data_IF_926309145392
#
_entry.id   IF_926309145392
#
_cell.length_a   1.000
_cell.length_b   1.000
_cell.length_c   1.000
_cell.angle_alpha   90.00
_cell.angle_beta   90.00
_cell.angle_gamma   90.00
#
_symmetry.space_group_name_H-M   'P 1'
#
loop_
_entity.id
_entity.type
_entity.pdbx_description
1 polymer ?
#
# COMPACT_ATOMS: atom_id res chain seq x y z
N UNK A 1 64.10 52.83 -32.79
CA UNK A 1 63.90 53.57 -32.54
C UNK A 1 62.85 54.01 -33.11
N UNK A 2 61.94 53.81 -32.21
CA UNK A 2 60.88 54.52 -31.20
C UNK A 2 59.80 55.26 -32.12
N UNK A 3 58.47 54.43 -31.35
CA UNK A 3 57.81 54.69 -30.39
C UNK A 3 56.80 55.00 -30.50
N UNK A 4 55.19 53.64 -30.45
CA UNK A 4 54.27 54.33 -29.51
C UNK A 4 53.62 55.57 -29.66
N UNK A 5 52.33 56.34 -29.94
CA UNK A 5 51.04 55.51 -29.07
C UNK A 5 49.84 55.89 -29.78
N UNK A 6 48.53 55.03 -29.80
CA UNK A 6 47.05 54.79 -29.66
C UNK A 6 46.42 56.02 -29.96
N UNK A 7 45.32 56.27 -30.51
CA UNK A 7 43.74 56.49 -30.13
C UNK A 7 43.08 55.81 -30.64
N UNK A 8 42.37 54.83 -29.72
CA UNK A 8 40.78 53.94 -30.27
C UNK A 8 39.67 55.11 -30.25
N UNK A 9 38.65 54.88 -31.07
CA UNK A 9 37.27 54.27 -30.65
C UNK A 9 36.27 53.49 -31.87
N UNK A 10 36.04 52.04 -31.23
CA UNK A 10 35.26 51.65 -30.63
C UNK A 10 33.80 51.29 -31.75
N UNK A 11 33.53 50.31 -32.04
CA UNK A 11 32.08 49.60 -31.61
C UNK A 11 31.66 48.14 -32.08
N UNK A 12 31.62 47.34 -31.12
CA UNK A 12 30.60 46.41 -31.62
C UNK A 12 30.52 45.26 -32.52
N UNK A 13 31.03 44.30 -32.49
CA UNK A 13 29.73 42.64 -32.17
C UNK A 13 28.84 42.07 -33.09
N UNK A 14 28.86 41.04 -33.88
CA UNK A 14 28.25 40.01 -34.40
C UNK A 14 28.84 38.64 -33.49
N UNK A 15 28.00 37.87 -33.60
CA UNK A 15 26.26 37.52 -33.02
C UNK A 15 26.36 36.25 -32.61
N UNK A 16 26.17 35.94 -31.66
CA UNK A 16 25.39 34.67 -30.60
C UNK A 16 23.86 34.00 -31.38
N UNK A 17 23.84 33.49 -31.91
CA UNK A 17 22.68 33.03 -32.70
C UNK A 17 21.78 32.09 -31.47
N UNK A 18 21.02 33.57 -30.70
CA UNK A 18 19.80 32.99 -30.02
C UNK A 18 18.63 32.58 -30.89
N UNK A 19 18.68 31.45 -31.32
CA UNK A 19 17.52 30.61 -32.31
C UNK A 19 16.56 30.94 -30.98
N UNK A 20 15.39 32.25 -31.40
CA UNK A 20 14.23 32.66 -31.03
C UNK A 20 13.46 31.24 -30.95
N UNK A 21 13.13 30.75 -30.43
CA UNK A 21 11.63 29.61 -29.51
C UNK A 21 10.56 30.92 -30.23
N UNK A 22 10.25 30.49 -31.08
CA UNK A 22 8.48 31.21 -32.14
C UNK A 22 7.90 30.37 -31.21
N UNK A 23 6.81 30.89 -30.83
CA UNK A 23 5.62 30.89 -30.15
C UNK A 23 5.20 29.38 -29.77
N UNK A 24 4.91 28.93 -31.62
CA UNK A 24 4.39 27.51 -31.33
C UNK A 24 5.32 26.55 -30.80
N UNK A 25 6.38 26.80 -31.54
CA UNK A 25 7.52 25.56 -30.57
C UNK A 25 7.69 25.83 -29.10
N UNK A 26 7.62 26.84 -28.31
CA UNK A 26 6.94 26.78 -26.76
C UNK A 26 6.26 25.86 -26.43
N UNK A 27 4.91 26.64 -27.27
CA UNK A 27 3.55 25.84 -26.76
C UNK A 27 3.77 24.33 -26.79
N UNK A 28 4.53 23.83 -27.90
CA UNK A 28 4.68 22.68 -28.12
C UNK A 28 5.66 21.72 -27.41
N UNK A 29 6.92 22.58 -26.64
CA UNK A 29 7.21 22.03 -25.78
C UNK A 29 6.72 21.69 -24.34
N UNK A 30 5.45 22.48 -23.85
CA UNK A 30 4.68 22.69 -23.08
C UNK A 30 3.98 21.46 -22.97
N UNK A 31 3.30 21.60 -23.73
CA UNK A 31 2.25 20.40 -24.16
C UNK A 31 2.77 19.20 -23.86
N UNK A 32 3.92 19.01 -24.48
CA UNK A 32 4.88 17.77 -24.11
C UNK A 32 5.60 17.52 -22.49
N UNK A 33 6.10 18.47 -21.90
CA UNK A 33 6.22 18.26 -20.56
C UNK A 33 5.49 18.38 -19.75
N UNK A 34 3.93 18.87 -19.87
CA UNK A 34 2.95 18.79 -19.21
C UNK A 34 1.97 17.19 -19.25
N UNK A 35 2.32 16.98 -20.47
CA UNK A 35 2.12 15.32 -20.76
C UNK A 35 2.54 14.31 -20.23
N UNK A 36 4.18 14.37 -20.07
CA UNK A 36 5.20 13.52 -19.04
C UNK A 36 5.25 14.14 -17.79
N UNK A 37 4.74 14.80 -17.08
CA UNK A 37 4.40 15.31 -15.67
C UNK A 37 3.11 14.66 -15.10
N UNK A 38 1.95 14.43 -16.25
CA UNK A 38 0.86 13.72 -16.02
C UNK A 38 1.22 12.21 -16.08
N UNK A 39 1.35 11.44 -17.21
CA UNK A 39 2.25 10.29 -17.01
C UNK A 39 3.18 10.07 -15.83
N UNK A 40 4.20 10.39 -15.35
CA UNK A 40 4.50 10.63 -14.54
C UNK A 40 4.15 10.77 -12.76
N UNK A 41 2.96 11.46 -12.59
CA UNK A 41 1.54 11.16 -11.59
C UNK A 41 0.93 10.29 -11.53
N UNK A 42 0.95 9.57 -12.93
CA UNK A 42 -0.15 8.62 -13.01
C UNK A 42 0.70 7.34 -12.87
N UNK A 43 2.14 6.84 -13.03
CA UNK A 43 2.98 6.04 -13.06
C UNK A 43 2.78 5.39 -11.68
N UNK A 44 2.83 6.53 -10.45
CA UNK A 44 2.74 5.67 -8.58
C UNK A 44 1.39 5.53 -8.82
N UNK A 45 0.64 5.81 -8.91
CA UNK A 45 -0.75 4.96 -8.93
C UNK A 45 -0.54 3.21 -9.17
N UNK A 46 0.30 2.90 -10.27
CA UNK A 46 0.44 1.43 -10.61
C UNK A 46 1.04 0.48 -9.73
N UNK A 47 1.55 1.28 -8.70
CA UNK A 47 2.31 0.45 -7.66
C UNK A 47 1.15 -0.33 -6.32
N UNK A 48 0.44 0.78 -6.71
CA UNK A 48 -0.86 0.06 -5.52
C UNK A 48 -2.09 -0.98 -5.80
N UNK A 49 -1.81 -1.23 -6.74
CA UNK A 49 -2.79 -2.36 -7.80
C UNK A 49 -2.17 -3.80 -8.25
N UNK A 50 -1.20 -4.60 -7.06
CA UNK A 50 -1.08 -5.56 -7.78
C UNK A 50 -1.83 -6.17 -6.83
N UNK A 51 -2.60 -7.08 -7.58
CA UNK A 51 -3.54 -7.92 -7.03
C UNK A 51 -2.96 -9.03 -6.11
N UNK A 52 -3.58 -9.15 -4.82
CA UNK A 52 -2.80 -9.78 -3.95
C UNK A 52 -3.27 -11.11 -4.04
N UNK A 53 -2.83 -12.04 -5.43
CA UNK A 53 -3.12 -13.56 -5.29
C UNK A 53 -3.23 -13.98 -3.91
N UNK A 54 -4.00 -14.60 -3.92
CA UNK A 54 -4.63 -16.05 -2.70
C UNK A 54 -3.21 -16.48 -2.49
N UNK A 55 -2.94 -16.96 -1.42
CA UNK A 55 -1.72 -17.77 -1.22
C UNK A 55 -2.36 -19.25 -1.55
N UNK A 56 -1.02 -20.14 -1.98
CA UNK A 56 -1.30 -21.47 -2.65
C UNK A 56 -1.72 -22.28 -1.24
N UNK A 57 -2.19 -23.58 -1.45
CA UNK A 57 -2.46 -24.37 0.11
C UNK A 57 -1.22 -24.82 0.55
N UNK A 58 -0.23 -24.71 0.33
CA UNK A 58 0.79 -24.95 0.91
C UNK A 58 1.77 -23.94 1.56
N UNK A 59 1.34 -22.62 1.27
CA UNK A 59 2.04 -20.93 1.83
C UNK A 59 1.09 -20.62 2.79
N UNK A 60 -0.79 -21.28 2.69
CA UNK A 60 -1.66 -21.40 3.75
C UNK A 60 -1.06 -22.01 5.08
N UNK A 61 -0.60 -23.53 4.64
CA UNK A 61 -0.14 -24.38 6.04
C UNK A 61 0.55 -23.41 6.56
N UNK A 62 1.59 -23.19 5.85
CA UNK A 62 2.44 -22.95 6.65
C UNK A 62 2.18 -20.76 7.12
N UNK A 63 1.56 -20.42 6.90
CA UNK A 63 1.10 -19.19 7.18
C UNK A 63 0.36 -19.24 8.15
N UNK A 64 -0.99 -20.38 8.56
CA UNK A 64 -1.31 -20.77 9.78
C UNK A 64 -0.76 -21.17 10.81
N UNK A 65 0.46 -21.79 10.29
CA UNK A 65 1.96 -21.81 11.76
C UNK A 65 2.18 -20.62 12.09
N UNK A 66 2.35 -19.66 11.30
CA UNK A 66 2.75 -18.13 11.89
C UNK A 66 1.73 -17.67 12.78
N UNK A 67 0.75 -17.90 12.50
CA UNK A 67 -0.55 -16.82 13.05
C UNK A 67 -0.97 -17.82 14.53
N UNK A 68 -1.01 -18.90 14.73
CA UNK A 68 -0.81 -19.60 15.63
C UNK A 68 -0.93 -19.19 16.85
N UNK A 69 -1.45 -19.18 18.00
CA UNK A 69 -1.12 -18.33 19.59
C UNK A 69 -0.32 -17.43 19.31
N UNK A 70 -0.82 -16.11 18.56
CA UNK A 70 -0.50 -15.06 18.23
C UNK A 70 -1.36 -13.81 18.11
N UNK A 71 -0.92 -12.50 18.76
CA UNK A 71 -2.00 -11.83 18.65
C UNK A 71 -0.96 -10.16 18.28
N UNK A 72 -1.86 -9.58 17.49
CA UNK A 72 -1.71 -8.91 16.46
C UNK A 72 -2.21 -7.33 17.03
N UNK A 73 -1.62 -5.49 16.91
CA UNK A 73 -2.44 -4.96 17.24
C UNK A 73 -2.50 -3.95 16.13
N UNK A 74 -3.57 -3.43 16.35
CA UNK A 74 -3.89 -2.33 14.55
C UNK A 74 -2.47 -1.18 14.60
N UNK A 75 -2.02 -1.34 13.74
CA UNK A 75 -0.76 0.03 13.56
C UNK A 75 -1.08 1.24 13.13
N UNK A 76 -1.29 1.97 14.22
CA UNK A 76 -1.65 3.22 14.43
C UNK A 76 -0.63 4.98 13.84
N UNK A 77 0.72 4.20 13.28
CA UNK A 77 1.08 5.01 12.62
C UNK A 77 1.58 5.83 11.18
N UNK A 78 -0.51 4.90 10.71
CA UNK A 78 -0.60 5.23 9.35
C UNK A 78 -1.92 5.88 9.51
N UNK A 79 -3.02 6.38 8.39
CA UNK A 79 -3.76 7.01 8.14
C UNK A 79 -4.79 5.49 8.90
N UNK A 80 -5.12 5.74 10.30
CA UNK A 80 -6.19 4.73 10.77
C UNK A 80 -7.69 4.89 9.68
N UNK A 81 -8.08 3.97 9.07
CA UNK A 81 -9.00 3.54 8.73
C UNK A 81 -9.71 2.96 9.41
N UNK A 82 -10.99 2.57 9.83
CA UNK A 82 -12.11 1.46 10.35
C UNK A 82 -12.86 1.28 9.15
N UNK A 83 -12.90 -0.21 8.75
CA UNK A 83 -13.65 -0.98 8.14
C UNK A 83 -15.11 -1.00 8.34
N UNK A 84 -16.32 -0.23 7.38
CA UNK A 84 -17.06 -0.35 6.86
C UNK A 84 -18.17 -1.75 7.12
N UNK A 85 -17.32 -2.55 6.65
CA UNK A 85 -17.50 -4.09 7.64
C UNK A 85 -18.12 -4.33 8.85
N UNK A 86 -17.37 -3.48 9.87
CA UNK A 86 -17.49 -3.28 11.07
C UNK A 86 -18.69 -2.73 11.50
N UNK A 87 -19.03 -1.96 10.55
CA UNK A 87 -20.11 -0.39 11.30
C UNK A 87 -18.95 0.47 11.59
N UNK A 88 -18.12 0.98 11.02
CA UNK A 88 -16.85 1.96 11.00
C UNK A 88 -16.27 1.89 12.73
N UNK A 89 -16.77 0.47 13.44
CA UNK A 89 -15.78 0.06 14.75
C UNK A 89 -14.61 -0.17 14.38
N UNK A 90 -13.48 1.20 15.26
CA UNK A 90 -12.37 -0.18 15.41
C UNK A 90 -12.04 -1.07 15.49
N UNK A 91 -11.26 -2.24 15.08
CA UNK A 91 -10.53 -2.96 15.53
C UNK A 91 -9.66 -3.14 15.98
N UNK A 92 -8.93 -3.32 16.61
CA UNK A 92 -7.61 -2.35 18.27
C UNK A 92 -6.92 -3.65 17.67
N UNK A 93 -7.34 -4.94 18.14
CA UNK A 93 -6.41 -6.23 18.03
C UNK A 93 -7.25 -7.58 17.48
N UNK A 94 -6.64 -7.84 17.55
CA UNK A 94 -6.78 -9.75 16.66
C UNK A 94 -5.96 -10.68 16.82
N UNK A 95 -6.80 -11.53 17.77
CA UNK A 95 -5.26 -12.79 18.44
C UNK A 95 -6.31 -13.76 17.79
N UNK A 96 -5.08 -14.97 17.12
CA UNK A 96 -5.48 -16.34 16.58
C UNK A 96 -5.42 -17.80 18.16
N UNK A 97 -6.22 -18.55 17.85
CA UNK A 97 -6.02 -19.65 18.41
C UNK A 97 -4.58 -20.71 18.31
N UNK A 98 -4.85 -21.65 19.02
CA UNK A 98 -3.60 -22.23 18.58
C UNK A 98 -3.76 -23.53 17.55
N UNK A 99 -4.70 -23.75 16.97
CA UNK A 99 -4.49 -24.72 16.56
C UNK A 99 -6.10 -24.85 15.39
N UNK A 100 -5.61 -25.81 14.07
CA UNK A 100 -7.12 -25.69 13.81
C UNK A 100 -8.38 -26.62 14.22
N UNK A 101 -9.45 -26.69 14.43
CA UNK A 101 -10.41 -27.64 14.29
C UNK A 101 -10.34 -28.39 13.40
N UNK A 102 -11.40 -29.26 13.64
CA UNK A 102 -11.72 -30.47 12.71
C UNK A 102 -11.84 -30.01 11.21
N UNK A 103 -13.43 -28.61 11.19
CA UNK A 103 -13.10 -28.21 10.15
C UNK A 103 -12.38 -27.31 9.41
N UNK A 104 -10.94 -27.62 10.10
CA UNK A 104 -9.58 -26.60 9.41
C UNK A 104 -10.02 -25.11 9.69
N UNK A 105 -10.72 -24.41 10.55
CA UNK A 105 -10.93 -23.83 11.23
C UNK A 105 -10.42 -22.71 12.24
N UNK A 106 -9.80 -21.89 12.52
CA UNK A 106 -8.54 -21.38 13.69
C UNK A 106 -9.49 -20.64 14.62
N UNK A 107 -9.86 -20.59 15.65
CA UNK A 107 -10.91 -19.58 16.44
C UNK A 107 -9.56 -18.08 16.62
N UNK A 108 -10.24 -17.52 16.30
CA UNK A 108 -10.04 -16.05 16.16
C UNK A 108 -11.32 -14.95 17.17
N UNK A 109 -10.34 -14.15 18.14
CA UNK A 109 -10.56 -13.17 19.30
C UNK A 109 -10.56 -11.71 18.09
N UNK A 110 -11.67 -10.92 18.06
CA UNK A 110 -11.51 -9.71 17.64
C UNK A 110 -12.03 -8.71 18.62
N UNK A 111 -10.93 -7.91 19.04
CA UNK A 111 -11.18 -7.15 19.98
C UNK A 111 -11.54 -5.32 19.61
N UNK A 112 -12.68 -5.05 19.93
CA UNK A 112 -13.12 -3.58 19.60
C UNK A 112 -12.28 -2.71 20.48
N UNK A 113 -12.50 -1.34 20.17
CA UNK A 113 -12.10 -0.09 21.00
C UNK A 113 -13.42 -0.07 22.29
N UNK A 114 -15.23 -0.22 21.55
CA UNK A 114 -16.04 0.40 22.39
C UNK A 114 -16.94 -0.43 22.66
N UNK A 115 -16.61 -2.47 22.26
CA UNK A 115 -17.25 -3.32 22.45
C UNK A 115 -16.63 -4.57 22.85
N UNK A 116 -17.35 -5.84 23.86
CA UNK A 116 -16.99 -6.47 23.94
C UNK A 116 -16.16 -7.63 22.74
N UNK A 117 -15.42 -8.05 22.69
CA UNK A 117 -14.49 -8.79 21.72
C UNK A 117 -15.51 -9.86 21.28
N UNK A 118 -15.63 -9.82 19.88
CA UNK A 118 -16.06 -10.79 19.36
C UNK A 118 -15.11 -12.09 19.02
N UNK A 119 -15.98 -13.20 19.07
CA UNK A 119 -15.53 -14.64 18.77
C UNK A 119 -15.72 -14.92 17.05
N UNK A 120 -14.74 -15.14 16.62
CA UNK A 120 -14.68 -15.56 14.91
C UNK A 120 -13.57 -16.64 15.04
N UNK A 121 -13.31 -17.46 13.60
CA UNK A 121 -13.00 -18.24 12.79
C UNK A 121 -12.39 -17.69 11.34
N UNK A 122 -11.10 -18.29 11.67
CA UNK A 122 -10.20 -17.82 10.74
C UNK A 122 -10.03 -19.03 9.36
N UNK A 123 -10.88 -18.98 8.50
CA UNK A 123 -10.73 -19.98 7.29
C UNK A 123 -9.65 -19.78 6.32
N UNK A 124 -9.61 -21.00 5.56
CA UNK A 124 -8.68 -20.44 4.25
C UNK A 124 -9.83 -21.49 2.96
N UNK A 125 -9.26 -20.54 1.53
CA UNK A 125 -10.10 -21.08 0.01
C UNK A 125 -9.07 -20.77 -1.12
N UNK A 126 -8.76 -21.98 -1.52
CA UNK A 126 -7.82 -21.70 -2.43
C UNK A 126 -7.95 -20.37 -3.60
N UNK A 127 -9.32 -20.00 -3.86
CA UNK A 127 -9.44 -19.40 -4.74
C UNK A 127 -10.26 -17.76 -4.46
N UNK A 128 -9.90 -17.86 -2.75
CA UNK A 128 -10.42 -16.67 -2.36
C UNK A 128 -9.22 -16.09 -1.01
N UNK A 129 -8.26 -17.08 -0.86
CA UNK A 129 -7.44 -16.55 0.26
C UNK A 129 -7.94 -17.39 1.75
N UNK A 130 -7.39 -16.29 2.59
CA UNK A 130 -8.15 -16.13 4.06
C UNK A 130 -9.34 -15.17 4.55
N UNK A 131 -10.23 -16.22 4.97
CA UNK A 131 -11.46 -15.17 5.27
C UNK A 131 -11.71 -15.46 6.82
N UNK A 132 -12.19 -14.54 7.64
CA UNK A 132 -13.40 -14.72 8.76
C UNK A 132 -14.78 -14.88 8.72
N UNK A 133 -14.99 -15.37 9.69
CA UNK A 133 -16.76 -15.74 9.72
C UNK A 133 -16.82 -15.92 11.40
N UNK A 134 -18.05 -15.61 11.28
CA UNK A 134 -18.64 -15.27 12.59
C UNK A 134 -20.42 -15.68 12.57
N UNK A 135 -20.73 -16.58 13.44
CA UNK A 135 -21.88 -17.01 13.97
C UNK A 135 -22.51 -18.32 12.46
N UNK A 136 -21.38 -18.54 11.76
CA UNK A 136 -21.56 -19.01 10.68
C UNK A 136 -21.86 -18.47 9.36
N UNK A 137 -21.55 -17.05 9.22
CA UNK A 137 -21.76 -16.20 7.90
C UNK A 137 -20.11 -15.63 8.19
N UNK A 138 -19.87 -15.61 6.40
CA UNK A 138 -18.32 -15.27 5.92
C UNK A 138 -18.73 -13.45 6.09
N UNK A 139 -17.31 -13.17 7.08
CA UNK A 139 -17.38 -11.49 7.36
C UNK A 139 -16.35 -11.20 5.65
N UNK A 140 -17.45 -9.91 5.20
CA UNK A 140 -16.62 -9.36 3.93
C UNK A 140 -15.48 -8.64 3.77
N UNK A 141 -14.58 -9.08 4.26
CA UNK A 141 -12.67 -9.03 4.91
C UNK A 141 -11.99 -10.10 4.41
N UNK A 142 -11.14 -9.45 3.54
CA UNK A 142 -9.63 -10.38 3.11
C UNK A 142 -9.26 -10.66 4.00
N UNK A 143 -8.22 -11.46 4.62
CA UNK A 143 -6.92 -11.59 5.34
C UNK A 143 -5.61 -12.16 4.65
N UNK A 144 -4.80 -11.00 4.90
CA UNK A 144 -3.28 -11.77 4.63
C UNK A 144 -2.60 -11.32 5.67
N UNK A 145 -1.30 -12.47 5.50
CA UNK A 145 -0.26 -12.38 5.93
C UNK A 145 1.18 -12.32 5.29
N UNK A 146 1.68 -11.35 5.94
CA UNK A 146 3.03 -10.94 5.22
C UNK A 146 4.42 -10.88 6.22
N UNK A 147 5.30 -10.91 5.97
CA UNK A 147 6.26 -11.26 6.30
C UNK A 147 7.71 -10.33 5.71
N UNK A 148 8.81 -9.59 6.22
CA UNK A 148 9.20 -8.98 5.44
C UNK A 148 10.38 -9.53 4.93
N UNK A 149 11.20 -9.07 3.76
CA UNK A 149 12.66 -10.04 3.72
C UNK A 149 13.92 -10.79 4.80
N UNK A 150 13.77 -9.37 5.62
CA UNK A 150 14.78 -9.52 6.46
C UNK A 150 13.99 -10.08 8.15
N UNK A 151 12.50 -10.40 7.64
CA UNK A 151 11.78 -11.60 8.75
C UNK A 151 11.80 -10.92 10.00
N UNK A 152 12.12 -9.35 9.86
CA UNK A 152 12.14 -8.99 11.27
C UNK A 152 10.81 -8.13 11.57
N UNK A 153 10.16 -7.89 10.64
CA UNK A 153 8.75 -7.39 10.54
C UNK A 153 7.50 -8.11 10.16
N UNK A 154 6.58 -8.90 10.84
CA UNK A 154 5.20 -9.79 10.04
C UNK A 154 4.18 -8.75 10.09
N UNK A 155 2.95 -8.67 9.27
CA UNK A 155 1.99 -8.00 9.26
C UNK A 155 0.78 -8.80 8.79
N UNK A 156 0.14 -8.26 9.77
CA UNK A 156 -1.61 -8.98 9.16
C UNK A 156 -2.02 -8.01 9.03
N UNK A 157 -2.92 -8.20 7.33
CA UNK A 157 -3.65 -6.79 6.71
C UNK A 157 -4.99 -7.28 6.39
N UNK A 158 -5.58 -6.53 7.19
CA UNK A 158 -7.66 -6.78 6.88
C UNK A 158 -8.10 -5.83 5.53
N UNK A 159 -8.57 -6.63 4.65
CA UNK A 159 -8.85 -5.71 3.79
C UNK A 159 -10.37 -5.89 3.41
N UNK A 160 -11.51 -4.70 3.50
CA UNK A 160 -12.46 -4.58 3.12
C UNK A 160 -13.25 -4.98 1.90
N UNK A 161 -14.05 -5.57 1.65
CA UNK A 161 -14.32 -6.07 0.00
C UNK A 161 -15.17 -5.23 -0.21
N UNK A 162 -15.97 -4.07 0.36
CA UNK A 162 -16.93 -3.36 0.06
C UNK A 162 -16.35 -1.78 0.24
N UNK A 163 -15.53 -1.55 1.35
CA UNK A 163 -15.19 -0.12 1.23
C UNK A 163 -13.79 -0.16 0.86
N UNK A 164 -13.07 -1.55 0.47
CA UNK A 164 -11.75 -0.92 -0.20
C UNK A 164 -10.76 -0.46 0.83
N UNK A 165 -10.76 -0.41 2.42
CA UNK A 165 -10.38 -0.34 3.09
C UNK A 165 -9.16 -1.26 3.76
N UNK A 166 -7.81 -0.85 4.00
CA UNK A 166 -6.50 -1.58 4.15
C UNK A 166 -6.60 -1.15 5.91
N UNK A 167 -6.50 -2.31 6.76
CA UNK A 167 -5.96 -2.06 7.74
C UNK A 167 -5.29 -3.00 8.16
N UNK A 168 -3.78 -2.21 8.53
CA UNK A 168 -2.41 -3.23 9.26
C UNK A 168 -2.16 -3.33 10.48
N UNK A 169 -2.02 -4.29 11.15
CA UNK A 169 -1.59 -5.08 12.19
C UNK A 169 -0.55 -5.59 12.24
N UNK A 170 0.23 -4.90 13.54
CA UNK A 170 1.80 -5.84 13.89
C UNK A 170 1.43 -6.73 15.03
N UNK A 171 2.29 -7.50 14.68
CA UNK A 171 2.40 -8.28 15.73
C UNK A 171 3.56 -8.18 17.19
N UNK A 172 2.79 -8.47 18.14
CA UNK A 172 2.82 -8.12 19.51
C UNK A 172 3.76 -9.18 20.21
#
# INVERSE_FOLDING_TARGET
MEGTETKQETKAGEKKETSKITKPKAAMLIMAAAAMVCIMAFSCYGCSYQPINPPDAQEAQDSFKKLYATSWQLDTAGITTNLEEFNDMELSAIAFGNSKNEDGFVSTILEFADIPPLTAQLGFKEDYGFYLRTNGEDIPVKVTYAQSKDGKTETVTLMGEQSNIYCYYLKK
#
